data_IF_890772815726
#
_entry.id   IF_890772815726
#
_cell.length_a   1.000
_cell.length_b   1.000
_cell.length_c   1.000
_cell.angle_alpha   90.00
_cell.angle_beta   90.00
_cell.angle_gamma   90.00
#
_symmetry.space_group_name_H-M   'P 1'
#
loop_
_entity.id
_entity.type
_entity.pdbx_description
1 polymer ?
#
# COMPACT_ATOMS: atom_id res chain seq x y z
N UNK A 1 -18.55 1.92 7.50
CA UNK A 1 -18.03 2.24 8.41
C UNK A 1 -16.35 2.68 8.50
N UNK A 2 -15.80 1.08 7.65
CA UNK A 2 -14.42 1.43 8.03
C UNK A 2 -13.62 1.86 6.85
N UNK A 3 -13.84 2.40 5.90
CA UNK A 3 -13.48 3.62 5.15
C UNK A 3 -13.31 4.69 5.50
N UNK A 4 -14.61 5.63 6.67
CA UNK A 4 -14.60 6.85 6.80
C UNK A 4 -13.90 7.48 7.48
N UNK A 5 -12.70 6.60 8.45
CA UNK A 5 -11.70 6.96 9.19
C UNK A 5 -10.41 7.56 8.64
N UNK A 6 -10.31 6.93 7.25
CA UNK A 6 -9.21 7.39 6.20
C UNK A 6 -9.30 8.66 5.98
N UNK A 7 -10.12 9.76 5.80
CA UNK A 7 -11.29 10.75 5.32
C UNK A 7 -11.26 11.65 6.56
N UNK A 8 -11.24 11.10 7.49
CA UNK A 8 -11.28 12.08 8.84
C UNK A 8 -9.93 12.88 8.79
N UNK A 9 -10.05 14.02 9.89
CA UNK A 9 -8.47 14.67 9.98
C UNK A 9 -7.89 14.09 10.63
N UNK A 10 -6.46 14.03 10.36
CA UNK A 10 -5.19 13.65 10.57
C UNK A 10 -5.39 12.05 10.03
N UNK A 11 -6.34 11.28 8.84
CA UNK A 11 -6.19 10.22 8.63
C UNK A 11 -6.18 9.03 8.83
N UNK A 12 -6.68 8.71 10.23
CA UNK A 12 -5.75 7.61 11.32
C UNK A 12 -5.87 6.51 10.80
N UNK A 13 -7.49 6.27 9.33
CA UNK A 13 -7.15 5.05 8.72
C UNK A 13 -6.03 4.76 8.28
N UNK A 14 -5.83 5.45 7.36
CA UNK A 14 -4.58 5.48 6.84
C UNK A 14 -3.45 5.29 7.23
N UNK A 15 -2.92 5.66 8.61
CA UNK A 15 -2.24 5.34 9.47
C UNK A 15 -1.94 4.67 9.72
N UNK A 16 -2.94 3.56 10.37
CA UNK A 16 -3.05 2.33 10.90
C UNK A 16 -2.90 1.42 9.26
N UNK A 17 -3.11 1.61 8.59
CA UNK A 17 -3.17 0.63 7.35
C UNK A 17 -1.70 0.46 6.85
N UNK A 18 -1.28 1.73 6.54
CA UNK A 18 0.71 1.97 6.52
C UNK A 18 1.46 0.88 7.82
N UNK A 19 0.81 1.33 9.14
CA UNK A 19 1.72 0.84 9.84
C UNK A 19 1.42 -1.06 9.61
N UNK A 20 0.42 -1.53 9.35
CA UNK A 20 0.07 -3.01 9.20
C UNK A 20 0.58 -3.30 7.93
N UNK A 21 1.13 -3.02 7.10
CA UNK A 21 1.80 -2.63 5.59
C UNK A 21 3.05 -2.96 6.27
N UNK A 22 3.62 -2.11 6.56
CA UNK A 22 5.02 -2.03 7.47
C UNK A 22 5.64 -3.74 8.09
N UNK A 23 4.42 -3.53 9.00
CA UNK A 23 4.93 -4.34 10.05
C UNK A 23 4.61 -6.46 9.05
N UNK A 24 3.76 -6.12 7.78
CA UNK A 24 3.82 -7.14 6.90
C UNK A 24 5.04 -7.67 6.54
N UNK A 25 5.37 -6.33 5.71
CA UNK A 25 6.82 -6.32 4.88
C UNK A 25 7.86 -6.88 5.46
N UNK A 26 7.97 -6.86 7.17
CA UNK A 26 9.21 -6.70 7.79
C UNK A 26 9.11 -8.23 8.20
N UNK A 27 7.90 -8.78 8.71
CA UNK A 27 7.77 -10.39 8.29
C UNK A 27 8.23 -10.90 7.52
N UNK A 28 7.90 -10.95 6.29
CA UNK A 28 8.25 -11.76 4.99
C UNK A 28 9.68 -11.42 4.26
N UNK A 29 9.53 -9.93 4.34
CA UNK A 29 11.42 -9.50 3.70
C UNK A 29 11.87 -8.11 4.37
N UNK A 30 12.87 -8.79 5.34
CA UNK A 30 13.20 -7.66 6.36
C UNK A 30 14.30 -6.48 5.45
N UNK A 31 14.44 -7.60 4.26
CA UNK A 31 15.62 -6.62 3.43
C UNK A 31 15.31 -5.23 2.71
N UNK A 32 14.26 -5.51 2.34
CA UNK A 32 12.97 -4.75 2.00
C UNK A 32 12.29 -3.43 2.78
N UNK A 33 12.05 -3.92 4.08
CA UNK A 33 11.40 -2.97 4.50
C UNK A 33 12.27 -2.02 5.14
N UNK A 34 14.16 -2.65 5.34
CA UNK A 34 15.08 -0.98 5.61
C UNK A 34 15.35 -0.42 4.34
N UNK A 35 15.07 -1.27 3.29
CA UNK A 35 15.00 -0.35 2.40
C UNK A 35 14.11 0.94 1.86
N UNK A 36 12.77 0.35 2.17
CA UNK A 36 11.52 1.34 2.07
C UNK A 36 11.58 2.22 3.48
N UNK A 37 12.27 1.79 4.44
CA UNK A 37 12.30 2.96 5.63
C UNK A 37 13.21 3.84 5.27
N UNK A 38 14.65 3.56 4.64
CA UNK A 38 15.57 4.81 3.89
C UNK A 38 15.15 5.46 2.83
N UNK A 39 14.22 5.13 1.87
CA UNK A 39 13.21 5.58 1.05
C UNK A 39 12.31 6.94 1.72
N UNK A 40 11.93 6.70 2.74
CA UNK A 40 10.51 6.94 3.18
C UNK A 40 10.93 8.63 4.73
N UNK A 41 11.90 8.59 4.83
CA UNK A 41 12.26 9.33 6.36
C UNK A 41 10.70 10.00 6.63
N UNK A 42 10.10 10.22 6.13
CA UNK A 42 8.63 11.77 5.59
C UNK A 42 7.12 10.76 5.39
N UNK A 43 6.81 9.71 5.62
CA UNK A 43 5.48 8.97 5.84
C UNK A 43 4.61 8.40 4.50
N UNK A 44 5.26 9.25 3.36
CA UNK A 44 4.71 9.20 1.82
C UNK A 44 5.65 8.39 1.14
N UNK A 45 5.27 7.13 1.37
CA UNK A 45 5.59 5.62 0.61
C UNK A 45 4.39 5.40 0.05
N UNK A 46 4.61 4.87 -1.24
CA UNK A 46 3.14 4.54 -2.35
C UNK A 46 2.47 4.25 -1.64
N UNK A 47 2.12 3.17 -0.88
CA UNK A 47 1.37 2.97 0.06
C UNK A 47 0.04 3.73 0.36
N UNK A 48 0.43 5.29 0.67
CA UNK A 48 -0.17 6.09 1.24
C UNK A 48 -0.78 6.51 -0.37
N UNK A 49 -0.22 7.00 -1.31
CA UNK A 49 -1.08 6.47 -2.54
C UNK A 49 -2.03 6.02 -2.78
N UNK A 50 -1.51 4.89 -2.99
CA UNK A 50 -2.31 3.92 -3.23
C UNK A 50 -4.03 3.31 -2.63
N UNK A 51 -3.69 3.71 -0.93
CA UNK A 51 -5.07 3.78 0.07
C UNK A 51 -5.65 5.04 0.03
N UNK A 52 -5.31 5.99 -0.56
CA UNK A 52 -5.73 7.63 -0.20
C UNK A 52 -6.99 7.33 -1.96
N UNK A 53 -6.19 6.87 -3.10
CA UNK A 53 -6.84 6.58 -4.28
C UNK A 53 -7.52 5.39 -4.65
N UNK A 54 -7.60 4.08 -3.90
CA UNK A 54 -7.43 2.88 -4.28
C UNK A 54 -6.94 2.40 -5.41
N UNK A 55 -6.04 2.94 -5.89
CA UNK A 55 -5.01 2.64 -6.74
C UNK A 55 -5.57 2.82 -8.50
N UNK A 56 -6.41 3.99 -8.32
CA UNK A 56 -6.91 4.97 -9.92
C UNK A 56 -5.74 5.29 -10.73
N UNK A 57 -4.69 5.86 -9.36
CA UNK A 57 -3.57 6.86 -9.66
C UNK A 57 -2.36 6.19 -10.39
N UNK A 58 -2.25 5.09 -9.99
CA UNK A 58 -0.75 4.30 -10.77
C UNK A 58 -0.96 3.12 -11.80
N UNK A 59 -2.65 2.64 -11.31
CA UNK A 59 -2.60 1.48 -12.45
C UNK A 59 -3.58 1.69 -13.54
N UNK A 60 -3.85 0.77 -14.66
CA UNK A 60 -4.94 1.23 -15.64
C UNK A 60 -6.50 0.66 -15.01
N UNK A 61 -7.15 1.51 -15.39
CA UNK A 61 -8.85 1.84 -14.71
C UNK A 61 -9.33 -0.03 -14.88
N UNK A 62 -9.13 -0.64 -15.88
CA UNK A 62 -9.73 -2.20 -16.16
C UNK A 62 -8.94 -2.84 -15.37
N UNK A 63 -7.80 -2.74 -14.79
CA UNK A 63 -7.11 -3.45 -13.50
C UNK A 63 -8.23 -3.07 -12.41
N UNK A 64 -7.56 -1.56 -12.15
CA UNK A 64 -8.45 -1.87 -10.66
C UNK A 64 -9.89 -2.00 -10.96
N UNK A 65 -10.75 -1.50 -11.68
CA UNK A 65 -12.06 -2.14 -11.62
C UNK A 65 -12.10 -3.98 -11.29
N UNK A 66 -11.45 -5.01 -12.18
CA UNK A 66 -11.67 -6.12 -12.07
C UNK A 66 -10.43 -6.35 -9.93
N UNK A 67 -9.91 -5.25 -9.55
CA UNK A 67 -9.32 -5.19 -8.37
C UNK A 67 -10.30 -5.61 -7.21
N UNK A 68 -11.43 -4.11 -7.88
CA UNK A 68 -12.23 -3.65 -6.71
C UNK A 68 -13.46 -4.89 -6.58
N UNK A 69 -13.70 -5.58 -7.89
CA UNK A 69 -14.49 -6.50 -8.06
C UNK A 69 -14.47 -7.38 -6.66
N UNK A 70 -12.80 -8.03 -6.68
CA UNK A 70 -12.76 -8.71 -5.77
C UNK A 70 -12.91 -8.34 -4.35
N UNK A 71 -12.60 -7.05 -4.00
CA UNK A 71 -12.08 -5.97 -3.00
C UNK A 71 -13.63 -5.90 -2.47
N UNK A 72 -14.84 -6.02 -3.12
CA UNK A 72 -16.75 -5.72 -3.27
C UNK A 72 -16.62 -7.63 -2.64
N UNK A 73 -16.40 -8.34 -3.24
CA UNK A 73 -16.64 -9.32 -2.46
C UNK A 73 -16.34 -9.99 -1.47
N UNK A 74 -15.12 -9.21 -0.79
CA UNK A 74 -14.78 -9.50 0.31
C UNK A 74 -15.67 -8.42 1.58
N UNK A 75 -15.59 -8.92 2.87
CA UNK A 75 -16.34 -8.54 4.01
C UNK A 75 -15.65 -7.25 4.37
N UNK A 76 -14.35 -7.35 4.50
CA UNK A 76 -13.51 -6.68 4.72
C UNK A 76 -12.14 -6.16 3.75
N UNK A 77 -13.07 -6.32 2.45
CA UNK A 77 -11.80 -5.61 1.54
C UNK A 77 -11.31 -4.15 1.32
N UNK A 78 -12.24 -3.43 2.12
CA UNK A 78 -11.35 -2.13 1.59
C UNK A 78 -10.49 -1.85 2.96
N UNK A 79 -10.15 -2.81 4.17
CA UNK A 79 -10.02 -2.32 5.42
C UNK A 79 -8.84 -3.38 5.43
N UNK A 80 -9.03 -4.64 5.78
CA UNK A 80 -8.05 -5.80 5.66
C UNK A 80 -7.49 -5.94 4.68
N UNK A 81 -8.06 -6.39 3.79
CA UNK A 81 -7.83 -7.39 2.42
C UNK A 81 -6.53 -6.67 1.36
N UNK A 82 -6.90 -5.07 1.59
CA UNK A 82 -6.35 -3.85 1.05
C UNK A 82 -5.09 -3.78 1.20
N UNK A 83 -4.69 -4.06 2.86
CA UNK A 83 -3.35 -4.04 3.23
C UNK A 83 -2.49 -5.47 2.75
N UNK A 84 -2.96 -6.58 2.08
CA UNK A 84 -2.77 -7.58 1.83
C UNK A 84 -2.21 -7.47 0.33
N UNK A 85 -3.12 -6.63 -0.48
CA UNK A 85 -2.90 -6.54 -1.77
C UNK A 85 -1.49 -5.56 -1.89
N UNK A 86 -1.53 -4.30 -1.06
CA UNK A 86 -0.56 -3.76 -1.13
C UNK A 86 1.15 -4.39 -0.90
N UNK A 87 0.89 -5.21 0.24
CA UNK A 87 1.80 -6.26 0.75
C UNK A 87 2.19 -7.29 -0.69
N UNK A 88 1.41 -7.99 -1.39
CA UNK A 88 1.53 -8.24 -2.69
C UNK A 88 2.10 -7.84 -3.42
N UNK A 89 1.52 -6.55 -3.97
CA UNK A 89 2.77 -6.05 -5.02
C UNK A 89 3.71 -5.06 -4.62
N UNK A 90 3.93 -5.14 -3.34
CA UNK A 90 5.81 -4.60 -2.94
C UNK A 90 6.69 -5.97 -2.65
N UNK A 91 5.66 -7.16 -2.19
CA UNK A 91 6.78 -8.46 -2.51
C UNK A 91 6.90 -8.73 -4.27
N UNK A 92 5.84 -8.29 -4.97
CA UNK A 92 5.90 -8.61 -6.42
C UNK A 92 7.23 -7.67 -7.12
N UNK A 93 7.41 -6.71 -6.51
CA UNK A 93 8.45 -5.32 -7.32
C UNK A 93 9.83 -5.28 -6.21
N UNK A 94 9.71 -6.47 -5.04
CA UNK A 94 10.72 -6.48 -4.07
C UNK A 94 12.18 -5.69 -4.68
N UNK A 95 12.31 -6.98 -5.56
CA UNK A 95 13.86 -6.92 -6.34
C UNK A 95 14.11 -5.53 -7.20
N UNK A 96 13.32 -4.93 -7.98
CA UNK A 96 13.55 -4.10 -8.44
C UNK A 96 13.50 -2.61 -7.27
N UNK A 97 12.82 -2.61 -6.01
CA UNK A 97 12.57 -1.62 -4.81
C UNK A 97 13.87 -1.34 -4.54
N UNK A 98 14.66 -2.26 -3.80
CA UNK A 98 15.80 -2.46 -3.05
C UNK A 98 16.92 -2.21 -4.29
N UNK A 99 17.10 -2.45 -5.58
CA UNK A 99 17.79 -2.23 -6.25
C UNK A 99 17.52 -0.04 -6.90
N UNK A 100 16.85 0.45 -6.39
CA UNK A 100 16.50 1.54 -6.71
C UNK A 100 17.04 2.57 -6.09
N UNK A 101 17.88 3.45 -6.45
CA UNK A 101 18.67 4.65 -6.00
C UNK A 101 17.87 5.70 -5.15
N UNK A 102 16.01 5.96 -6.07
CA UNK A 102 15.99 7.49 -6.14
C UNK A 102 14.11 7.31 -6.10
N UNK A 103 13.66 7.65 -4.99
CA UNK A 103 12.55 7.59 -4.44
C UNK A 103 11.21 7.42 -5.75
N UNK A 104 11.81 8.28 -6.70
CA UNK A 104 10.09 8.69 -7.45
C UNK A 104 10.06 7.77 -9.14
N UNK A 105 10.92 6.54 -8.90
CA UNK A 105 10.62 5.88 -10.60
C UNK A 105 9.75 4.52 -10.46
N UNK A 106 9.19 4.33 -9.05
CA UNK A 106 8.44 3.16 -9.19
C UNK A 106 7.24 2.69 -10.07
N UNK A 107 6.52 3.90 -10.70
CA UNK A 107 5.69 3.64 -11.70
C UNK A 107 5.24 4.25 -12.16
#
# INVERSE_FOLDING_TARGET
DQIINNYTPDQPGIQTKIHKIKCLVERFDVSLYMKLLSLSFDETLFCYKWLNNLFVRDFSLKSVIRLWDTMWAQNDGFDVFIVYICGAILKLFSEHIKNITEPFVLF
#
